data_IF_129762709528
#
_entry.id   IF_129762709528
#
_cell.length_a   1.000
_cell.length_b   1.000
_cell.length_c   1.000
_cell.angle_alpha   90.00
_cell.angle_beta   90.00
_cell.angle_gamma   90.00
#
_symmetry.space_group_name_H-M   'P 1'
#
loop_
_entity.id
_entity.type
_entity.pdbx_description
1 polymer ?
#
# COMPACT_ATOMS: atom_id res chain seq x y z
N UNK A 1 10.80 12.56 -18.12
CA UNK A 1 11.45 12.96 -17.33
C UNK A 1 12.92 13.67 -17.86
N UNK A 2 12.68 14.89 -17.31
CA UNK A 2 13.63 16.44 -17.92
C UNK A 2 15.13 16.00 -17.42
N UNK A 3 15.95 16.61 -17.95
CA UNK A 3 17.51 16.53 -17.51
C UNK A 3 17.71 17.46 -16.00
N UNK A 4 16.84 18.35 -15.75
CA UNK A 4 16.79 18.86 -14.91
C UNK A 4 16.26 18.24 -13.58
N UNK A 5 15.03 17.34 -13.68
CA UNK A 5 14.36 16.84 -12.74
C UNK A 5 15.91 15.04 -12.70
N UNK A 6 16.07 14.71 -13.34
CA UNK A 6 16.99 14.18 -13.19
C UNK A 6 18.66 14.15 -12.71
N UNK A 7 18.74 15.10 -12.88
CA UNK A 7 19.99 16.21 -11.81
C UNK A 7 19.29 16.01 -10.83
N UNK A 8 18.38 16.83 -10.26
CA UNK A 8 17.81 17.07 -9.08
C UNK A 8 18.27 16.05 -8.56
N UNK A 9 17.65 14.55 -8.80
CA UNK A 9 17.23 13.20 -8.26
C UNK A 9 18.70 12.37 -7.89
N UNK A 10 19.38 12.79 -8.94
CA UNK A 10 20.66 12.38 -8.54
C UNK A 10 21.69 13.03 -8.05
N UNK A 11 22.07 14.29 -7.95
CA UNK A 11 22.89 15.21 -6.90
C UNK A 11 22.30 15.98 -6.22
N UNK A 12 20.75 16.26 -5.54
CA UNK A 12 20.03 16.51 -4.69
C UNK A 12 19.65 18.22 -4.71
N UNK A 13 20.02 18.20 -5.93
CA UNK A 13 20.02 20.36 -6.32
C UNK A 13 21.39 20.55 -6.93
N UNK A 14 22.40 19.72 -6.50
CA UNK A 14 23.86 20.32 -6.56
C UNK A 14 24.90 19.31 -7.64
N UNK A 15 24.09 19.43 -8.84
CA UNK A 15 24.73 18.72 -10.12
C UNK A 15 26.35 19.50 -10.75
N UNK A 16 27.13 18.29 -10.29
CA UNK A 16 28.43 18.91 -11.13
C UNK A 16 28.30 19.18 -12.45
N UNK A 17 29.23 20.05 -12.86
CA UNK A 17 29.77 20.57 -14.67
C UNK A 17 29.66 19.58 -15.28
N UNK A 18 29.96 18.06 -15.04
CA UNK A 18 30.02 17.20 -16.07
C UNK A 18 28.67 16.72 -15.54
N UNK A 19 27.36 17.06 -15.38
CA UNK A 19 26.10 16.15 -15.13
C UNK A 19 25.46 15.56 -16.64
N UNK A 20 25.56 16.77 -16.94
CA UNK A 20 24.90 16.15 -18.54
C UNK A 20 25.67 15.21 -19.26
N UNK A 21 27.25 14.91 -19.20
CA UNK A 21 27.88 13.80 -19.56
C UNK A 21 27.57 12.46 -19.02
N UNK A 22 27.42 12.73 -17.57
CA UNK A 22 27.22 11.62 -16.90
C UNK A 22 26.12 10.97 -17.25
N UNK A 23 24.95 11.63 -17.17
CA UNK A 23 23.14 11.11 -17.94
C UNK A 23 23.49 10.69 -18.84
N UNK A 24 24.26 11.40 -20.37
CA UNK A 24 23.96 9.94 -21.39
C UNK A 24 24.74 9.12 -20.91
N UNK A 25 25.55 8.83 -20.14
CA UNK A 25 26.53 7.96 -19.90
C UNK A 25 25.93 6.55 -19.14
N UNK A 26 24.90 7.14 -18.16
CA UNK A 26 23.94 6.30 -17.36
C UNK A 26 23.00 5.72 -18.15
N UNK A 27 22.37 6.52 -19.43
CA UNK A 27 21.39 6.43 -20.28
C UNK A 27 21.77 4.92 -21.08
N UNK A 28 23.52 5.08 -21.59
CA UNK A 28 23.57 4.42 -22.61
C UNK A 28 24.22 3.20 -21.80
N UNK A 29 24.35 2.80 -20.18
CA UNK A 29 24.84 2.11 -19.90
C UNK A 29 23.24 0.70 -19.73
N UNK A 30 22.03 1.88 -19.02
CA UNK A 30 20.58 1.03 -19.14
C UNK A 30 20.40 0.79 -20.43
N UNK A 31 20.37 1.26 -21.24
CA UNK A 31 20.28 0.90 -22.77
C UNK A 31 20.32 -0.37 -23.07
N UNK A 32 22.14 -0.63 -22.56
CA UNK A 32 23.01 -1.85 -22.81
C UNK A 32 22.30 -3.00 -22.01
N UNK A 33 22.20 -2.81 -20.50
CA UNK A 33 21.21 -3.41 -19.84
C UNK A 33 19.99 -3.97 -20.72
N UNK A 34 18.99 -3.07 -21.17
CA UNK A 34 17.65 -3.36 -20.90
C UNK A 34 17.74 -4.34 -22.24
N UNK A 35 18.82 -3.91 -23.26
CA UNK A 35 19.01 -4.98 -24.34
C UNK A 35 19.11 -6.30 -24.19
N UNK A 36 20.50 -6.53 -23.09
CA UNK A 36 20.95 -7.53 -22.86
C UNK A 36 19.99 -8.54 -21.97
N UNK A 37 18.84 -8.11 -21.19
CA UNK A 37 17.80 -8.62 -20.87
C UNK A 37 16.62 -8.79 -22.03
N UNK A 38 16.84 -8.62 -23.09
CA UNK A 38 15.64 -9.60 -24.28
C UNK A 38 15.55 -7.91 -24.86
N UNK A 39 14.40 -7.89 -25.00
CA UNK A 39 13.60 -6.69 -25.92
C UNK A 39 13.40 -5.53 -25.72
N UNK A 40 14.55 -4.82 -24.97
CA UNK A 40 14.73 -4.35 -24.58
C UNK A 40 15.12 -2.72 -25.67
N UNK A 41 15.86 -3.03 -26.86
CA UNK A 41 15.85 -2.34 -27.77
C UNK A 41 14.25 -0.76 -27.76
N UNK A 42 15.43 0.25 -28.21
CA UNK A 42 14.30 1.32 -27.80
C UNK A 42 13.55 2.11 -27.14
N UNK A 43 13.82 0.84 -25.73
CA UNK A 43 12.72 1.11 -24.69
C UNK A 43 13.15 2.43 -23.91
N UNK A 44 14.42 2.97 -24.18
CA UNK A 44 14.89 4.48 -23.47
C UNK A 44 14.44 5.42 -24.94
N UNK A 45 14.04 6.22 -25.13
CA UNK A 45 13.70 7.49 -26.43
C UNK A 45 14.33 8.94 -25.75
N UNK A 46 15.38 9.14 -26.60
CA UNK A 46 15.54 10.43 -26.15
C UNK A 46 14.56 11.86 -26.83
N UNK A 47 14.36 12.69 -25.98
CA UNK A 47 13.52 13.70 -25.98
C UNK A 47 14.61 14.87 -26.14
N UNK A 48 13.97 15.91 -26.34
CA UNK A 48 14.46 17.20 -26.40
C UNK A 48 14.48 17.64 -24.81
N UNK A 49 15.78 17.45 -24.02
CA UNK A 49 15.82 17.89 -22.51
C UNK A 49 15.29 16.67 -21.96
N UNK A 50 15.19 15.35 -22.66
CA UNK A 50 14.48 14.56 -21.49
C UNK A 50 14.69 13.34 -22.19
N UNK A 51 14.25 12.15 -21.18
CA UNK A 51 14.01 10.64 -21.52
C UNK A 51 12.68 10.33 -21.21
N UNK A 52 12.60 9.27 -22.16
CA UNK A 52 11.33 8.72 -22.02
C UNK A 52 11.70 6.84 -21.81
N UNK A 53 11.35 6.12 -21.00
CA UNK A 53 11.33 5.16 -20.63
C UNK A 53 10.16 4.56 -21.30
N UNK A 54 9.59 3.32 -21.47
CA UNK A 54 8.85 2.93 -22.32
C UNK A 54 8.38 1.44 -21.61
N UNK A 55 7.15 1.06 -20.86
CA UNK A 55 7.37 0.48 -20.26
C UNK A 55 5.88 -0.34 -20.32
N UNK A 56 5.53 -1.90 -20.55
CA UNK A 56 4.54 -2.25 -21.28
C UNK A 56 3.58 -2.82 -19.95
N UNK A 57 2.36 -3.38 -20.65
CA UNK A 57 1.83 -4.01 -19.44
C UNK A 57 2.30 -4.94 -18.64
N UNK A 58 1.94 -5.38 -17.59
CA UNK A 58 2.44 -6.16 -16.52
C UNK A 58 3.95 -6.09 -16.01
N UNK A 59 5.08 -4.87 -16.76
CA UNK A 59 6.41 -4.98 -16.66
C UNK A 59 6.66 -4.16 -15.44
N UNK A 60 5.98 -3.42 -14.74
CA UNK A 60 5.89 -3.43 -13.51
C UNK A 60 5.38 -3.64 -12.55
N UNK A 61 5.86 -3.66 -11.21
CA UNK A 61 5.28 -4.32 -10.15
C UNK A 61 3.93 -3.66 -9.60
N UNK A 62 4.17 -2.34 -9.85
CA UNK A 62 3.57 -1.11 -8.92
C UNK A 62 1.91 -1.39 -10.12
N UNK A 63 2.32 -1.69 -11.45
CA UNK A 63 0.85 -1.21 -12.53
C UNK A 63 0.10 -2.70 -12.37
N UNK A 64 0.83 -3.41 -11.79
CA UNK A 64 0.50 -4.91 -11.83
C UNK A 64 -0.64 -4.86 -10.51
N UNK A 65 0.21 -4.35 -8.99
CA UNK A 65 -0.62 -4.33 -7.87
C UNK A 65 -2.02 -3.03 -8.04
N UNK A 66 -1.66 -2.16 -8.78
CA UNK A 66 -2.61 -1.53 -8.51
C UNK A 66 -3.86 -1.90 -9.80
N UNK A 67 -3.59 -2.80 -10.94
CA UNK A 67 -4.46 -3.81 -11.30
C UNK A 67 -5.50 -4.92 -10.99
N UNK A 68 -4.80 -5.47 -10.10
CA UNK A 68 -5.00 -6.60 -9.04
C UNK A 68 -5.90 -5.94 -8.11
N UNK A 69 -5.68 -4.46 -7.29
CA UNK A 69 -6.50 -3.77 -6.64
C UNK A 69 -8.05 -3.88 -7.23
N UNK A 70 -7.85 -2.88 -8.83
CA UNK A 70 -8.83 -2.54 -9.61
C UNK A 70 -9.79 -3.79 -10.17
N UNK A 71 -9.24 -5.04 -10.20
CA UNK A 71 -10.08 -6.29 -10.34
C UNK A 71 -10.76 -6.56 -9.13
N UNK A 72 -9.89 -6.59 -7.77
CA UNK A 72 -10.67 -7.12 -6.87
C UNK A 72 -11.28 -5.85 -6.41
N UNK A 73 -11.58 -4.85 -6.78
CA UNK A 73 -12.99 -3.89 -6.35
C UNK A 73 -13.98 -4.51 -7.06
N UNK A 74 -13.88 -4.82 -8.75
CA UNK A 74 -14.91 -4.90 -9.25
C UNK A 74 -15.30 -6.28 -9.39
N UNK A 75 -14.40 -7.21 -8.68
CA UNK A 75 -14.88 -8.41 -8.70
C UNK A 75 -16.43 -8.28 -7.23
N UNK A 76 -15.91 -7.91 -6.50
CA UNK A 76 -16.18 -6.94 -4.80
C UNK A 76 -17.84 -6.34 -5.31
N UNK A 77 -17.84 -5.22 -6.19
CA UNK A 77 -19.15 -5.15 -6.65
C UNK A 77 -19.88 -5.63 -7.57
N UNK A 78 -19.72 -6.55 -8.11
CA UNK A 78 -20.66 -7.67 -8.75
C UNK A 78 -20.78 -8.83 -7.89
N UNK A 79 -20.21 -8.63 -6.25
CA UNK A 79 -20.50 -10.15 -5.40
C UNK A 79 -20.02 -11.09 -5.56
N UNK A 80 -18.67 -10.97 -6.61
CA UNK A 80 -17.59 -12.27 -6.90
C UNK A 80 -16.97 -12.80 -5.69
N UNK A 81 -17.10 -12.26 -4.52
CA UNK A 81 -16.04 -12.00 -2.85
C UNK A 81 -15.35 -12.82 -3.04
N UNK A 82 -15.15 -14.13 -3.43
CA UNK A 82 -14.05 -15.44 -3.75
C UNK A 82 -12.93 -14.41 -4.77
N UNK A 83 -13.50 -14.36 -5.47
CA UNK A 83 -12.93 -13.51 -6.20
C UNK A 83 -11.88 -12.63 -6.08
N UNK A 84 -12.69 -11.58 -6.00
CA UNK A 84 -11.72 -10.53 -4.79
C UNK A 84 -11.16 -10.72 -3.71
N UNK A 85 -10.96 -11.53 -3.12
CA UNK A 85 -9.85 -11.77 -2.18
C UNK A 85 -8.79 -12.58 -3.03
N UNK A 86 -8.83 -13.30 -3.53
CA UNK A 86 -7.73 -13.61 -4.99
C UNK A 86 -6.98 -12.46 -5.69
N UNK A 87 -7.69 -12.00 -5.49
CA UNK A 87 -7.25 -10.51 -6.32
C UNK A 87 -6.40 -9.36 -5.77
N UNK A 88 -6.70 -9.43 -4.23
CA UNK A 88 -6.55 -8.71 -3.35
C UNK A 88 -4.98 -9.16 -3.03
N UNK A 89 -4.91 -10.24 -2.73
CA UNK A 89 -3.73 -11.09 -2.35
C UNK A 89 -2.76 -11.51 -3.34
N UNK A 90 -3.24 -11.12 -4.49
CA UNK A 90 -2.04 -11.57 -5.50
C UNK A 90 -1.70 -10.18 -5.70
N UNK A 91 -2.28 -9.07 -5.81
CA UNK A 91 -1.97 -7.32 -5.50
C UNK A 91 -0.72 -7.41 -4.28
N UNK A 92 -1.60 -7.30 -3.21
CA UNK A 92 -0.34 -7.55 -1.82
C UNK A 92 0.97 -8.95 -1.68
N UNK A 93 0.81 -9.58 -2.01
CA UNK A 93 2.33 -10.93 -2.40
C UNK A 93 2.69 -9.88 -3.57
N UNK A 94 2.81 -9.17 -4.37
CA UNK A 94 3.51 -8.46 -5.26
C UNK A 94 4.97 -7.47 -4.29
N UNK A 95 4.31 -7.51 -3.22
CA UNK A 95 5.01 -6.78 -2.09
C UNK A 95 6.76 -7.58 -1.51
N UNK A 96 8.29 -7.01 -1.61
CA UNK A 96 8.63 -7.42 -1.56
C UNK A 96 9.24 -7.06 -0.30
N UNK A 97 9.24 -5.77 0.09
CA UNK A 97 10.07 -5.07 1.56
C UNK A 97 9.33 -3.53 1.17
N UNK A 98 10.67 -2.11 1.69
CA UNK A 98 10.35 -1.32 1.56
C UNK A 98 10.29 -1.10 0.06
N UNK A 99 9.33 -0.34 -0.54
CA UNK A 99 9.07 0.54 -1.98
C UNK A 99 10.39 1.49 -2.43
N UNK A 100 11.91 1.15 -3.29
CA UNK A 100 12.63 1.86 -3.41
C UNK A 100 14.07 1.63 -2.12
N UNK A 101 13.79 1.04 -0.87
CA UNK A 101 14.75 0.91 -0.28
C UNK A 101 16.13 0.92 -0.66
N UNK A 102 16.29 0.56 -2.11
CA UNK A 102 18.27 0.81 -2.41
C UNK A 102 18.66 2.32 -2.85
N UNK A 103 17.30 3.02 -2.94
CA UNK A 103 17.19 4.67 -2.77
C UNK A 103 17.57 5.23 -1.22
N UNK A 104 18.32 6.34 -1.78
CA UNK A 104 18.29 7.53 -0.89
C UNK A 104 17.29 7.74 -0.41
N UNK A 105 16.67 8.23 0.46
CA UNK A 105 15.38 8.73 1.47
C UNK A 105 14.92 9.84 0.53
N UNK A 106 15.44 11.00 0.56
CA UNK A 106 15.18 12.01 -0.03
C UNK A 106 14.30 11.62 -1.25
N UNK A 107 14.83 10.92 -2.33
CA UNK A 107 14.35 10.74 -3.37
C UNK A 107 12.89 9.83 -3.50
N UNK A 108 13.24 9.05 -2.45
CA UNK A 108 11.90 8.10 -2.25
C UNK A 108 10.84 8.30 -2.12
N UNK A 109 10.73 9.09 -0.76
CA UNK A 109 9.45 9.51 0.32
C UNK A 109 8.24 9.70 -0.04
N UNK A 110 8.55 10.72 -1.23
CA UNK A 110 6.84 11.05 -1.70
C UNK A 110 6.20 9.60 -2.56
N UNK A 111 7.22 8.96 -3.06
CA UNK A 111 6.18 8.27 -3.79
C UNK A 111 6.13 6.84 -3.17
N UNK A 112 7.53 6.36 -2.14
CA UNK A 112 7.26 5.72 -1.14
C UNK A 112 5.82 5.48 -0.12
N UNK A 113 5.66 6.94 0.17
CA UNK A 113 4.18 7.44 1.44
C UNK A 113 3.14 7.03 -0.19
N UNK A 114 3.12 6.99 -0.85
CA UNK A 114 2.01 7.08 -1.60
C UNK A 114 1.42 5.41 -1.91
N UNK A 115 3.00 4.91 -2.28
CA UNK A 115 2.44 3.33 -2.02
C UNK A 115 2.17 2.43 -1.03
N UNK A 116 2.53 2.99 -0.04
CA UNK A 116 2.59 2.51 1.54
C UNK A 116 0.82 2.74 1.35
N UNK A 117 0.31 3.40 1.56
CA UNK A 117 -1.03 3.76 1.35
C UNK A 117 -2.00 3.14 1.07
N UNK A 118 -1.65 3.26 -0.94
CA UNK A 118 -1.89 2.18 -1.28
C UNK A 118 -2.27 0.68 -0.98
N UNK A 119 -0.83 0.10 -0.30
CA UNK A 119 -0.47 -0.90 0.48
C UNK A 119 -1.92 -1.38 1.64
N UNK A 120 -1.69 -0.43 2.26
CA UNK A 120 -2.68 -0.51 3.43
C UNK A 120 -4.92 -0.50 3.23
N UNK A 121 -4.91 0.42 2.16
CA UNK A 121 -5.96 0.50 1.53
C UNK A 121 -6.45 -0.73 1.08
N UNK A 122 -5.70 -1.45 0.08
CA UNK A 122 -5.75 -2.69 -0.30
C UNK A 122 -5.66 -4.17 0.87
N UNK A 123 -5.15 -3.92 1.95
CA UNK A 123 -4.90 -4.94 3.01
C UNK A 123 -6.78 -4.74 3.91
N UNK A 124 -6.90 -3.54 3.88
CA UNK A 124 -8.23 -3.28 4.62
C UNK A 124 -9.55 -3.84 4.09
N UNK A 125 -9.35 -3.57 2.40
CA UNK A 125 -10.27 -4.40 1.43
C UNK A 125 -10.25 -5.82 1.51
N UNK A 126 -8.80 -6.65 0.88
CA UNK A 126 -8.92 -7.68 1.39
C UNK A 126 -9.78 -8.33 3.10
N UNK A 127 -9.23 -7.84 4.08
CA UNK A 127 -9.48 -7.62 5.48
C UNK A 127 -11.35 -7.77 5.67
N UNK A 128 -12.00 -6.78 5.10
CA UNK A 128 -13.81 -6.84 4.49
C UNK A 128 -14.02 -7.60 3.77
N UNK A 129 -13.19 -8.04 2.38
CA UNK A 129 -14.16 -9.23 1.84
C UNK A 129 -13.85 -10.19 2.81
N UNK A 130 -12.91 -10.44 3.45
CA UNK A 130 -12.65 -11.80 4.17
C UNK A 130 -14.04 -11.90 5.36
N UNK A 131 -14.08 -10.74 6.12
CA UNK A 131 -15.14 -10.72 7.00
C UNK A 131 -16.36 -10.86 6.32
N UNK A 132 -16.73 -10.31 4.77
CA UNK A 132 -18.34 -10.29 4.41
C UNK A 132 -18.16 -11.91 4.14
N UNK A 133 -17.16 -12.64 3.66
CA UNK A 133 -17.21 -14.03 3.48
C UNK A 133 -17.67 -15.12 4.47
N UNK A 134 -17.56 -14.67 5.99
CA UNK A 134 -17.72 -15.45 7.60
C UNK A 134 -16.45 -15.65 7.86
N UNK A 135 -15.01 -15.49 7.83
CA UNK A 135 -13.64 -15.54 7.41
C UNK A 135 -13.25 -14.81 9.14
N UNK A 136 -14.47 -14.41 10.01
CA UNK A 136 -14.13 -13.95 11.13
C UNK A 136 -12.96 -14.70 12.02
N UNK A 137 -13.03 -15.59 12.56
CA UNK A 137 -11.84 -15.97 13.32
C UNK A 137 -11.10 -15.90 12.70
N UNK A 138 -10.30 -16.09 11.17
CA UNK A 138 -9.52 -16.46 10.91
C UNK A 138 -8.46 -15.79 10.26
N UNK A 139 -9.12 -13.79 10.75
CA UNK A 139 -8.63 -12.32 10.40
C UNK A 139 -8.04 -11.82 11.83
N UNK A 140 -8.70 -12.38 13.09
CA UNK A 140 -8.49 -12.15 14.46
C UNK A 140 -6.68 -11.79 14.83
N UNK A 141 -6.53 -12.89 14.16
CA UNK A 141 -4.91 -12.59 14.69
C UNK A 141 -4.04 -11.99 14.14
N UNK A 142 -4.07 -12.06 12.62
CA UNK A 142 -3.83 -11.11 11.96
C UNK A 142 -3.57 -9.40 12.53
N UNK A 143 -4.84 -8.99 12.32
CA UNK A 143 -5.75 -8.35 12.85
C UNK A 143 -5.34 -7.19 14.20
N UNK A 144 -5.35 -8.32 15.12
CA UNK A 144 -4.55 -8.40 16.69
C UNK A 144 -2.92 -7.60 16.37
N UNK A 145 -2.01 -8.50 15.79
CA UNK A 145 -0.70 -7.81 14.91
C UNK A 145 -1.12 -6.81 14.89
N UNK A 146 -1.22 -6.33 13.61
CA UNK A 146 -1.61 -4.92 13.41
C UNK A 146 -1.61 -4.05 13.79
N UNK A 147 -2.97 -4.05 14.36
CA UNK A 147 -3.36 -2.83 15.90
C UNK A 147 -2.37 -2.39 16.76
N UNK A 148 -0.92 -3.54 16.97
CA UNK A 148 -0.14 -3.26 18.04
C UNK A 148 1.20 -2.74 17.14
N UNK A 149 1.32 -3.39 15.92
CA UNK A 149 2.37 -2.81 15.16
C UNK A 149 1.89 -1.00 14.74
N UNK A 150 0.47 -0.56 14.17
CA UNK A 150 0.13 0.50 13.92
C UNK A 150 -1.28 0.97 14.57
N UNK A 151 -0.53 1.26 16.16
CA UNK A 151 -2.12 1.42 17.05
C UNK A 151 -3.24 2.74 16.64
N UNK A 152 -2.34 3.55 15.97
CA UNK A 152 -3.06 4.74 15.09
C UNK A 152 -3.76 4.68 13.87
N UNK A 153 -4.07 3.79 13.67
CA UNK A 153 -4.70 3.02 12.18
C UNK A 153 -5.54 2.77 12.97
N UNK A 154 -7.06 3.81 12.88
CA UNK A 154 -8.22 3.17 13.78
C UNK A 154 -9.60 2.46 12.94
N UNK A 155 -8.63 2.22 11.45
CA UNK A 155 -9.65 1.02 10.54
C UNK A 155 -9.44 -0.29 11.21
N UNK A 156 -8.24 -0.57 11.42
CA UNK A 156 -7.53 -1.79 12.36
C UNK A 156 -8.11 -2.10 13.07
N UNK A 157 -8.56 -1.09 14.08
CA UNK A 157 -9.62 -1.39 15.22
C UNK A 157 -10.66 -1.46 15.07
N UNK A 158 -11.35 -1.21 14.02
CA UNK A 158 -12.59 -1.50 13.17
C UNK A 158 -12.70 -2.30 13.24
N UNK A 159 -11.84 -2.72 12.25
CA UNK A 159 -12.13 -4.46 11.48
C UNK A 159 -11.71 -5.62 12.81
N UNK A 160 -11.00 -5.40 13.91
CA UNK A 160 -10.78 -5.64 14.66
C UNK A 160 -12.20 -6.22 15.75
N UNK A 161 -12.61 -4.89 15.73
CA UNK A 161 -13.94 -5.44 16.52
C UNK A 161 -15.20 -6.02 16.01
N UNK A 162 -15.06 -5.53 14.86
CA UNK A 162 -16.49 -6.70 13.70
C UNK A 162 -15.81 -7.95 13.94
N UNK A 163 -14.42 -7.97 13.69
CA UNK A 163 -14.25 -9.15 13.55
C UNK A 163 -14.47 -10.23 14.84
N UNK A 164 -14.16 -9.65 15.99
CA UNK A 164 -14.80 -10.29 17.37
C UNK A 164 -16.12 -10.33 17.97
N UNK A 165 -16.70 -9.41 17.24
CA UNK A 165 -17.73 -9.69 17.84
C UNK A 165 -18.69 -10.53 17.07
N UNK A 166 -18.69 -10.91 15.55
CA UNK A 166 -18.89 -11.47 14.74
C UNK A 166 -18.87 -12.96 15.03
N UNK A 167 -17.65 -12.96 15.68
CA UNK A 167 -17.15 -14.13 16.38
C UNK A 167 -17.67 -14.75 17.56
N UNK A 168 -18.76 -14.34 17.55
CA UNK A 168 -19.28 -13.84 19.39
C UNK A 168 -18.27 -14.00 20.36
N UNK A 169 -17.49 -13.06 20.66
CA UNK A 169 -16.49 -12.65 21.46
C UNK A 169 -16.35 -11.57 21.74
N UNK A 170 -17.76 -10.80 22.42
CA UNK A 170 -18.44 -9.62 22.67
C UNK A 170 -17.48 -8.74 24.03
N UNK A 171 -17.64 -9.86 25.08
CA UNK A 171 -16.27 -9.41 26.11
C UNK A 171 -15.00 -8.56 25.23
N UNK A 172 -14.22 -9.87 24.57
CA UNK A 172 -12.46 -9.26 23.61
C UNK A 172 -13.05 -7.99 22.85
N UNK A 173 -14.34 -7.61 22.44
CA UNK A 173 -14.76 -6.52 21.39
C UNK A 173 -14.35 -5.53 22.11
N UNK A 174 -15.02 -5.39 23.31
CA UNK A 174 -15.20 -4.43 23.83
C UNK A 174 -13.52 -3.98 24.90
N UNK A 175 -12.83 -4.66 25.40
CA UNK A 175 -11.33 -4.68 25.44
C UNK A 175 -10.98 -4.30 24.03
N UNK A 176 -10.71 -5.24 22.84
CA UNK A 176 -10.01 -4.44 21.91
C UNK A 176 -10.57 -2.74 21.75
N UNK A 177 -11.64 -2.34 21.93
CA UNK A 177 -12.13 -1.12 22.15
C UNK A 177 -11.32 -0.14 22.86
N UNK A 178 -11.67 -0.55 23.97
CA UNK A 178 -10.60 -0.23 25.47
C UNK A 178 -9.64 0.19 24.76
N UNK A 179 -8.38 -0.60 24.34
CA UNK A 179 -6.98 -0.51 23.78
C UNK A 179 -7.04 -0.11 22.49
N UNK A 180 -7.96 0.20 22.18
CA UNK A 180 -7.92 1.44 20.84
C UNK A 180 -7.70 2.66 21.51
N UNK A 181 -8.74 2.83 22.48
CA UNK A 181 -9.04 4.19 23.31
C UNK A 181 -7.82 4.99 23.79
N UNK A 182 -7.03 3.87 24.65
CA UNK A 182 -5.65 4.25 25.50
C UNK A 182 -4.44 4.22 24.15
N UNK A 183 -4.81 3.50 22.92
CA UNK A 183 -4.00 4.24 22.56
C UNK A 183 -3.80 5.29 21.32
N UNK A 184 -4.93 6.27 20.96
CA UNK A 184 -5.09 7.12 20.41
C UNK A 184 -4.99 8.30 21.11
N UNK A 185 -5.32 8.40 22.49
CA UNK A 185 -5.25 9.18 23.46
C UNK A 185 -3.95 9.50 24.24
N UNK A 186 -3.38 8.11 24.45
CA UNK A 186 -2.02 8.17 24.67
C UNK A 186 -1.14 8.75 23.85
N UNK A 187 -1.65 8.11 22.30
CA UNK A 187 0.04 8.39 21.42
C UNK A 187 -0.42 9.55 20.82
N UNK A 188 -1.39 10.25 20.41
CA UNK A 188 -1.75 10.97 19.87
C UNK A 188 -2.35 11.94 20.62
N UNK A 189 -2.83 11.87 21.42
CA UNK A 189 -3.90 12.90 22.57
C UNK A 189 -5.51 13.33 21.23
N UNK A 190 -5.93 12.42 20.99
CA UNK A 190 -7.18 12.47 20.15
C UNK A 190 -8.13 11.46 20.52
N UNK A 191 -9.34 11.86 20.82
CA UNK A 191 -10.77 10.43 20.94
C UNK A 191 -10.56 9.88 19.39
N UNK A 192 -11.21 8.05 19.90
CA UNK A 192 -11.58 7.97 18.77
C UNK A 192 -12.75 8.72 17.70
N UNK A 193 -12.19 8.37 16.53
CA UNK A 193 -13.23 8.89 15.20
C UNK A 193 -14.52 8.31 15.56
N UNK A 194 -15.56 8.74 14.53
CA UNK A 194 -17.19 8.71 14.37
C UNK A 194 -17.38 7.34 14.50
N UNK A 195 -16.67 6.55 13.67
CA UNK A 195 -16.96 5.45 13.31
C UNK A 195 -16.11 4.03 14.38
N UNK A 196 -15.71 4.28 15.28
CA UNK A 196 -15.58 3.20 15.80
C UNK A 196 -16.31 4.06 17.19
N UNK A 197 -16.46 4.72 17.33
CA UNK A 197 -17.37 5.35 18.37
C UNK A 197 -18.81 4.58 18.23
N UNK A 198 -19.49 4.37 17.19
CA UNK A 198 -20.43 3.71 16.59
C UNK A 198 -20.24 2.36 16.78
N UNK A 199 -19.30 1.44 16.17
CA UNK A 199 -19.33 0.28 16.17
C UNK A 199 -19.35 0.12 18.20
N UNK A 200 -18.67 0.97 19.03
CA UNK A 200 -18.78 0.57 20.53
C UNK A 200 -20.29 0.88 20.93
N UNK A 201 -20.80 1.89 20.22
CA UNK A 201 -22.27 1.69 20.91
C UNK A 201 -23.41 0.70 20.25
N UNK A 202 -23.04 0.04 19.25
CA UNK A 202 -23.66 -0.69 18.25
C UNK A 202 -23.53 -1.98 19.23
N UNK A 203 -22.37 -2.41 19.78
CA UNK A 203 -21.88 -3.36 20.07
C UNK A 203 -22.68 -3.64 21.41
N UNK A 204 -22.59 -2.28 22.25
CA UNK A 204 -23.62 -2.58 24.04
C UNK A 204 -24.95 -2.34 23.51
N UNK A 205 -25.41 -2.31 22.14
CA UNK A 205 -26.88 -2.87 22.09
C UNK A 205 -27.32 -3.72 21.19
N UNK A 206 -26.13 -4.62 21.21
CA UNK A 206 -25.84 -6.12 20.95
C UNK A 206 -26.87 -5.86 19.00
N UNK A 207 -26.60 -5.19 18.55
CA UNK A 207 -27.27 -4.52 17.23
C UNK A 207 -25.86 -4.29 15.89
N UNK A 208 -25.06 -5.22 15.95
CA UNK A 208 -24.02 -5.43 15.03
C UNK A 208 -24.04 -5.69 13.58
#
# INVERSE_FOLDING_TARGET
MSNAVIENALWEGLPPRSAPGNIKTYVSQLRRTLTALGDGHGRIANRVGAYRISVGPGELDVFRFEESVRLGREARHRSADGEAVEHFREALGLWRGEPYEDLPLSIRRPVTARLEELRWTAREELIDVRLMLGQHHTVVPDLRALTIEHPTRERLWCLLLVALHRSGRRADALDAYQSAYRSLTDGLGIEPGAELRRLHEKMLADTL
#
